data_IF_339910062907
#
_entry.id   IF_339910062907
#
_cell.length_a   1.000
_cell.length_b   1.000
_cell.length_c   1.000
_cell.angle_alpha   90.00
_cell.angle_beta   90.00
_cell.angle_gamma   90.00
#
_symmetry.space_group_name_H-M   'P 1'
#
loop_
_entity.id
_entity.type
_entity.pdbx_description
1 polymer ?
#
# COMPACT_ATOMS: atom_id res chain seq x y z
N UNK A 1 -15.23 5.72 -4.90
CA UNK A 1 -13.88 7.19 -4.64
C UNK A 1 -13.43 6.72 -2.95
N UNK A 2 -14.31 6.60 -2.03
CA UNK A 2 -13.59 6.81 -0.62
C UNK A 2 -12.30 6.23 -0.30
N UNK A 3 -12.33 5.39 -1.09
CA UNK A 3 -11.05 4.36 -1.29
C UNK A 3 -9.57 5.21 -1.97
N UNK A 4 -10.10 5.75 -2.87
CA UNK A 4 -9.53 6.76 -3.69
C UNK A 4 -9.00 7.69 -3.05
N UNK A 5 -9.81 8.66 -2.39
CA UNK A 5 -9.57 9.73 -1.36
C UNK A 5 -8.80 9.22 -0.14
N UNK A 6 -8.95 8.19 0.23
CA UNK A 6 -8.18 7.48 1.59
C UNK A 6 -7.03 7.14 1.04
N UNK A 7 -6.32 6.80 0.20
CA UNK A 7 -5.17 6.32 -0.40
C UNK A 7 -4.34 7.65 -0.52
N UNK A 8 -5.36 8.94 -1.10
CA UNK A 8 -4.83 10.00 -1.54
C UNK A 8 -4.20 10.90 -0.43
N UNK A 9 -5.10 10.84 0.53
CA UNK A 9 -4.98 12.19 1.56
C UNK A 9 -4.11 11.47 3.20
N UNK A 10 -4.20 10.12 2.85
CA UNK A 10 -3.75 9.39 4.18
C UNK A 10 -2.65 8.18 3.86
N UNK A 11 -3.21 7.44 2.92
CA UNK A 11 -2.03 6.58 2.82
C UNK A 11 -1.18 6.30 2.19
N UNK A 12 -1.23 7.38 0.98
CA UNK A 12 0.15 7.75 0.41
C UNK A 12 0.87 8.83 1.16
N UNK A 13 0.55 9.80 1.73
CA UNK A 13 1.53 11.08 2.22
C UNK A 13 2.36 9.69 3.50
N UNK A 14 1.28 9.09 4.11
CA UNK A 14 1.68 8.34 5.29
C UNK A 14 2.97 7.27 4.52
N UNK A 15 2.94 6.72 3.75
CA UNK A 15 4.28 5.92 3.08
C UNK A 15 5.23 7.09 2.60
N UNK A 16 5.18 8.23 2.35
CA UNK A 16 5.88 8.73 1.80
C UNK A 16 6.79 9.51 3.57
N UNK A 17 6.11 9.53 4.49
CA UNK A 17 6.60 10.09 5.93
C UNK A 17 7.51 8.59 6.07
N UNK A 18 6.96 7.31 5.81
CA UNK A 18 7.89 6.31 5.93
C UNK A 18 9.49 6.55 5.36
N UNK A 19 9.03 6.25 4.38
CA UNK A 19 10.02 6.62 3.29
C UNK A 19 11.19 7.58 3.53
N UNK A 20 10.94 8.88 4.01
CA UNK A 20 11.94 10.07 4.67
C UNK A 20 12.57 9.44 5.50
N UNK A 21 12.15 8.20 5.98
CA UNK A 21 12.82 7.99 6.89
C UNK A 21 12.47 8.66 8.44
N UNK A 22 11.18 9.69 8.52
CA UNK A 22 10.41 9.95 10.05
C UNK A 22 10.44 8.36 10.46
N UNK A 23 10.59 8.50 12.07
CA UNK A 23 9.94 7.40 12.93
C UNK A 23 8.83 6.87 13.26
N UNK A 24 8.49 5.69 13.13
CA UNK A 24 7.27 5.23 13.21
C UNK A 24 7.42 3.73 14.15
N UNK A 25 6.76 2.96 15.11
CA UNK A 25 7.39 1.95 15.63
C UNK A 25 7.03 0.96 14.90
N UNK A 26 7.87 0.01 14.93
CA UNK A 26 8.19 -1.35 14.10
C UNK A 26 6.89 -2.02 14.23
N UNK A 27 6.30 -2.45 15.40
CA UNK A 27 5.20 -2.78 15.51
C UNK A 27 3.92 -2.59 14.52
N UNK A 28 3.86 -0.77 14.87
CA UNK A 28 3.02 -0.79 13.69
C UNK A 28 3.18 -1.00 12.14
N UNK A 29 4.36 -1.03 11.79
CA UNK A 29 4.65 -1.38 10.13
C UNK A 29 4.53 -3.29 10.11
N UNK A 30 5.23 -3.83 10.95
CA UNK A 30 4.31 -5.11 11.23
C UNK A 30 3.04 -5.72 10.96
N UNK A 31 2.82 -5.17 12.41
CA UNK A 31 0.67 -5.24 12.10
C UNK A 31 0.15 -4.97 10.88
N UNK A 32 1.14 -3.45 10.49
CA UNK A 32 -0.07 -2.79 9.52
C UNK A 32 0.20 -3.86 8.09
N UNK A 33 1.79 -4.65 8.12
CA UNK A 33 1.94 -5.07 6.83
C UNK A 33 1.24 -6.98 6.42
N UNK A 34 0.72 -7.07 7.76
CA UNK A 34 0.58 -8.24 7.96
C UNK A 34 -1.06 -8.04 7.44
N UNK A 35 -1.41 -7.38 8.18
CA UNK A 35 -3.42 -6.83 7.55
C UNK A 35 -3.53 -6.75 6.04
N UNK A 36 -2.38 -6.08 5.48
CA UNK A 36 -2.84 -5.55 4.20
C UNK A 36 -2.51 -6.73 3.09
N UNK A 37 -1.33 -7.83 3.79
CA UNK A 37 -1.41 -9.43 3.15
C UNK A 37 -2.78 -10.36 3.31
N UNK A 38 -3.22 -10.09 4.54
CA UNK A 38 -4.48 -10.97 4.95
C UNK A 38 -5.40 -10.34 4.05
N UNK A 39 -5.87 -9.44 4.06
CA UNK A 39 -7.16 -8.55 3.62
C UNK A 39 -7.01 -8.54 2.54
N UNK A 40 -5.97 -7.92 1.52
CA UNK A 40 -5.73 -8.14 0.27
C UNK A 40 -5.79 -9.45 -0.09
N UNK A 41 -5.17 -10.41 0.21
CA UNK A 41 -5.06 -11.79 -0.33
C UNK A 41 -6.68 -12.82 -0.58
N UNK A 42 -7.14 -12.24 0.76
CA UNK A 42 -8.57 -12.23 0.82
C UNK A 42 -9.54 -11.90 -0.58
N UNK A 43 -9.13 -10.59 -0.52
CA UNK A 43 -9.65 -9.74 -1.93
C UNK A 43 -9.15 -10.55 -2.93
N UNK A 44 -8.12 -11.13 -3.26
CA UNK A 44 -7.25 -11.62 -4.92
C UNK A 44 -8.88 -13.04 -4.47
N UNK A 45 -8.78 -13.84 -4.02
CA UNK A 45 -9.37 -15.13 -3.59
C UNK A 45 -10.80 -14.70 -4.01
N UNK A 46 -11.49 -13.58 -3.56
CA UNK A 46 -12.69 -12.77 -3.99
C UNK A 46 -12.97 -12.61 -5.38
N UNK A 47 -12.59 -11.69 -5.81
CA UNK A 47 -12.57 -11.54 -7.25
C UNK A 47 -11.62 -12.50 -8.32
N UNK A 48 -10.59 -13.52 -8.06
CA UNK A 48 -10.99 -14.67 -8.80
C UNK A 48 -11.98 -15.36 -9.09
N UNK A 49 -12.46 -15.63 -7.82
CA UNK A 49 -13.37 -16.48 -8.01
C UNK A 49 -15.05 -15.59 -8.31
N UNK A 50 -15.40 -14.52 -8.62
CA UNK A 50 -16.00 -13.79 -9.50
C UNK A 50 -15.71 -13.44 -10.94
N UNK A 51 -14.48 -13.76 -11.10
CA UNK A 51 -13.82 -13.46 -12.48
C UNK A 51 -13.59 -12.04 -12.83
N UNK A 52 -13.12 -11.02 -11.71
CA UNK A 52 -12.69 -9.94 -11.65
C UNK A 52 -11.45 -10.04 -11.88
N UNK A 53 -11.28 -8.78 -11.57
CA UNK A 53 -9.22 -8.23 -11.63
C UNK A 53 -9.11 -8.50 -10.80
N UNK A 54 -7.82 -8.96 -10.49
CA UNK A 54 -7.18 -9.20 -8.96
C UNK A 54 -5.48 -8.59 -9.29
N UNK A 55 -4.89 -7.52 -10.10
CA UNK A 55 -3.87 -7.26 -10.20
C UNK A 55 -3.28 -6.46 -9.08
N UNK A 56 -4.41 -5.29 -8.88
CA UNK A 56 -4.47 -4.43 -7.48
C UNK A 56 -4.25 -5.16 -6.61
N UNK A 57 -5.04 -5.99 -6.10
CA UNK A 57 -5.01 -6.42 -4.91
C UNK A 57 -3.36 -7.34 -4.43
N UNK A 58 -3.13 -8.24 -5.92
CA UNK A 58 -1.99 -9.22 -6.00
C UNK A 58 -0.38 -7.83 -6.01
N UNK A 59 -0.57 -6.71 -5.77
CA UNK A 59 0.44 -5.83 -5.98
C UNK A 59 0.60 -5.62 -4.19
N UNK A 60 -0.49 -5.81 -3.66
CA UNK A 60 -0.87 -5.42 -2.63
C UNK A 60 0.07 -6.66 -1.58
N UNK A 61 -0.21 -8.07 -2.11
CA UNK A 61 -0.27 -8.47 -1.23
C UNK A 61 1.33 -9.16 -1.97
N UNK A 62 2.11 -8.69 -2.39
CA UNK A 62 3.48 -9.04 -3.46
C UNK A 62 4.42 -7.94 -2.99
N UNK A 63 3.91 -7.04 -2.59
CA UNK A 63 5.15 -5.97 -3.28
C UNK A 63 4.50 -5.05 -1.55
N UNK A 64 3.17 -4.14 -1.41
CA UNK A 64 3.31 -3.29 0.00
C UNK A 64 3.14 -4.24 0.76
N UNK A 65 2.41 -5.10 1.24
CA UNK A 65 2.30 -5.42 2.50
C UNK A 65 3.46 -6.35 2.85
N UNK A 66 4.54 -6.88 2.21
CA UNK A 66 5.57 -7.18 2.37
C UNK A 66 6.78 -6.53 2.94
N UNK A 67 6.56 -5.45 1.77
CA UNK A 67 7.88 -4.26 2.01
C UNK A 67 7.39 -3.56 3.11
N UNK A 68 6.42 -3.15 3.75
CA UNK A 68 6.42 -2.32 5.01
C UNK A 68 6.33 -3.58 5.92
N UNK A 69 6.23 -4.72 5.95
CA UNK A 69 6.38 -5.66 7.16
C UNK A 69 7.95 -6.14 7.16
N UNK A 70 8.73 -6.29 6.02
CA UNK A 70 10.22 -6.72 5.67
C UNK A 70 10.83 -5.06 6.51
N UNK A 71 10.73 -3.86 6.07
CA UNK A 71 10.89 -2.83 6.96
C UNK A 71 10.61 -2.60 7.99
N UNK A 72 9.83 -3.18 9.02
CA UNK A 72 9.31 -3.06 10.16
C UNK A 72 10.39 -4.10 10.85
N UNK A 73 10.63 -5.24 10.06
CA UNK A 73 11.77 -6.10 10.48
C UNK A 73 13.40 -6.12 10.64
N UNK A 74 13.31 -5.57 9.43
CA UNK A 74 15.09 -5.25 9.01
C UNK A 74 15.56 -3.83 9.19
N UNK A 75 14.69 -2.58 9.26
CA UNK A 75 14.79 -1.15 8.53
C UNK A 75 15.82 -1.14 7.46
N UNK A 76 16.05 -2.01 6.32
CA UNK A 76 16.74 -1.91 5.33
C UNK A 76 16.86 -0.34 4.41
N UNK A 77 17.57 0.22 4.07
CA UNK A 77 17.67 1.17 3.41
C UNK A 77 17.01 1.26 1.37
N UNK A 78 16.76 -0.14 1.36
CA UNK A 78 16.32 -0.17 0.04
C UNK A 78 14.83 -0.70 0.20
N UNK A 79 14.38 -1.14 1.19
CA UNK A 79 13.34 -1.18 1.51
C UNK A 79 12.40 0.09 1.97
N UNK A 80 13.43 0.91 2.43
CA UNK A 80 12.70 2.55 2.87
C UNK A 80 12.53 3.62 1.62
N UNK A 81 13.65 2.92 0.77
CA UNK A 81 13.48 3.48 -0.66
C UNK A 81 12.06 3.03 -1.52
N UNK A 82 12.09 1.70 -1.51
CA UNK A 82 10.90 1.24 -2.13
C UNK A 82 9.66 2.07 -1.63
N UNK A 83 9.04 1.85 -0.04
CA UNK A 83 7.78 2.59 0.43
C UNK A 83 7.78 3.95 -0.30
N UNK A 84 9.04 4.39 -0.28
CA UNK A 84 8.98 6.04 -0.06
C UNK A 84 8.10 6.48 -2.02
N UNK A 85 8.85 5.44 -2.92
CA UNK A 85 8.25 5.27 -4.32
C UNK A 85 6.42 4.62 -4.21
N UNK A 86 6.50 4.30 -3.48
CA UNK A 86 4.97 3.12 -3.44
C UNK A 86 4.08 4.37 -2.91
N UNK A 87 4.92 5.18 -2.32
CA UNK A 87 3.75 6.56 -1.29
C UNK A 87 3.73 7.67 -2.90
N UNK A 88 4.42 7.95 -3.76
CA UNK A 88 3.93 8.54 -4.78
C UNK A 88 3.46 7.88 -5.92
N UNK A 89 3.30 6.58 -6.11
CA UNK A 89 2.43 5.73 -7.00
C UNK A 89 1.06 5.53 -6.42
N UNK A 90 0.82 5.45 -5.04
CA UNK A 90 -0.14 5.79 -4.82
C UNK A 90 -1.22 6.77 -4.71
N UNK A 91 -0.84 7.86 -4.48
CA UNK A 91 -0.98 9.38 -4.83
C UNK A 91 -1.27 9.10 -6.22
N UNK A 92 -0.02 9.23 -7.38
CA UNK A 92 -0.93 9.10 -8.80
C UNK A 92 -1.90 7.76 -9.20
N UNK A 93 -1.57 7.38 -8.56
CA UNK A 93 -3.08 6.03 -9.13
C UNK A 93 -4.10 6.40 -8.76
N UNK A 94 -4.43 6.58 -7.45
CA UNK A 94 -5.36 6.74 -6.84
C UNK A 94 -6.16 8.35 -7.33
N UNK A 95 -5.03 9.32 -6.97
CA UNK A 95 -5.11 10.74 -7.74
C UNK A 95 -5.66 10.75 -9.02
N UNK A 96 -5.19 9.69 -10.30
CA UNK A 96 -5.66 9.67 -11.36
C UNK A 96 -7.08 9.07 -11.18
N UNK A 97 -7.56 8.07 -10.87
CA UNK A 97 -8.35 7.27 -10.64
C UNK A 97 -9.61 8.37 -10.37
N UNK A 98 -9.67 9.17 -9.10
CA UNK A 98 -10.28 10.44 -8.84
C UNK A 98 -11.23 10.85 -9.43
N UNK A 99 -9.78 11.69 -9.91
CA UNK A 99 -9.63 13.12 -11.06
C UNK A 99 -10.89 12.23 -12.15
N UNK A 100 -10.38 10.66 -12.81
CA UNK A 100 -11.71 10.59 -13.70
C UNK A 100 -12.81 10.17 -13.19
N UNK A 101 -13.07 9.77 -11.99
CA UNK A 101 -14.29 9.54 -11.45
C UNK A 101 -15.09 10.85 -11.31
N UNK A 102 -14.89 12.30 -11.07
CA UNK A 102 -15.14 13.48 -11.39
C UNK A 102 -15.40 14.15 -12.36
N UNK A 103 -14.70 14.00 -13.53
CA UNK A 103 -14.45 14.27 -14.89
C UNK A 103 -15.64 13.11 -15.84
#
# INVERSE_FOLDING_TARGET
>A
MILHLLHLLILGPLLLYIGLGYPIPSWVLITVGILIILYQGYKVVAHYRQQEAIWVNLFHVLIVGPALLAYGITEERFLKELIFMLGFAAIGYHGYYLFESIT
#
